data_IF_444729673733
#
_entry.id   IF_444729673733
#
_cell.length_a   1.000
_cell.length_b   1.000
_cell.length_c   1.000
_cell.angle_alpha   90.00
_cell.angle_beta   90.00
_cell.angle_gamma   90.00
#
_symmetry.space_group_name_H-M   'P 1'
#
loop_
_entity.id
_entity.type
_entity.pdbx_description
1 polymer ?
#
# COMPACT_ATOMS: atom_id res chain seq x y z
N UNK A 1 -44.46 -67.30 -19.73
CA UNK A 1 -43.61 -67.22 -18.96
C UNK A 1 -42.49 -66.64 -19.91
N UNK A 2 -41.82 -65.47 -18.71
CA UNK A 2 -40.25 -65.14 -18.86
C UNK A 2 -39.65 -62.93 -19.51
N UNK A 3 -40.16 -62.73 -18.55
CA UNK A 3 -39.54 -61.52 -17.78
C UNK A 3 -38.68 -60.11 -18.17
N UNK A 4 -39.27 -59.38 -18.97
CA UNK A 4 -39.36 -57.97 -19.18
C UNK A 4 -38.47 -57.38 -18.16
N UNK A 5 -37.60 -57.40 -17.57
CA UNK A 5 -36.51 -56.45 -16.54
C UNK A 5 -36.71 -54.83 -16.99
N UNK A 6 -37.55 -54.67 -16.21
CA UNK A 6 -37.61 -53.20 -16.17
C UNK A 6 -36.27 -52.85 -15.60
N UNK A 7 -35.44 -52.17 -16.81
CA UNK A 7 -34.78 -50.94 -16.42
C UNK A 7 -35.43 -49.67 -15.34
N UNK A 8 -34.92 -49.69 -13.75
CA UNK A 8 -35.80 -48.37 -13.23
C UNK A 8 -34.73 -47.85 -13.23
N UNK A 9 -35.65 -46.35 -14.07
CA UNK A 9 -34.81 -45.20 -13.80
C UNK A 9 -34.90 -44.92 -12.68
N UNK A 10 -33.64 -44.85 -11.80
CA UNK A 10 -33.34 -44.19 -10.79
C UNK A 10 -32.99 -42.30 -10.94
N UNK A 11 -33.76 -41.88 -12.06
CA UNK A 11 -34.23 -40.92 -11.21
C UNK A 11 -34.89 -40.39 -10.40
N UNK A 12 -34.51 -39.95 -9.19
CA UNK A 12 -34.89 -39.49 -8.02
C UNK A 12 -34.99 -38.05 -8.45
N UNK A 13 -36.35 -37.85 -8.78
CA UNK A 13 -36.64 -36.21 -8.74
C UNK A 13 -36.79 -35.70 -7.06
N UNK A 14 -35.44 -35.18 -7.00
CA UNK A 14 -35.59 -34.26 -5.14
C UNK A 14 -36.67 -33.44 -5.54
N UNK A 15 -37.33 -33.05 -4.53
CA UNK A 15 -38.77 -32.08 -4.37
C UNK A 15 -37.84 -30.91 -4.25
N UNK A 16 -38.90 -29.91 -4.85
CA UNK A 16 -38.60 -28.49 -4.53
C UNK A 16 -37.92 -28.07 -3.52
N UNK A 17 -38.55 -28.07 -2.76
CA UNK A 17 -37.83 -28.15 -1.32
C UNK A 17 -36.24 -28.98 -1.04
N UNK A 18 -36.24 -30.08 -1.17
CA UNK A 18 -34.55 -30.93 -1.18
C UNK A 18 -33.53 -29.97 -2.33
N UNK A 19 -34.16 -29.79 -3.52
CA UNK A 19 -33.10 -28.92 -4.03
C UNK A 19 -32.71 -27.19 -3.41
N UNK A 20 -33.56 -26.85 -2.92
CA UNK A 20 -33.52 -25.45 -2.42
C UNK A 20 -32.78 -25.59 -0.35
N UNK A 21 -32.98 -26.60 -0.34
CA UNK A 21 -31.83 -27.35 0.78
C UNK A 21 -30.46 -27.57 0.76
N UNK A 22 -30.59 -28.19 -0.21
CA UNK A 22 -29.15 -28.90 -0.89
C UNK A 22 -28.57 -27.42 -1.71
N UNK A 23 -29.21 -26.60 -2.40
CA UNK A 23 -28.67 -25.15 -2.83
C UNK A 23 -27.99 -24.56 -1.94
N UNK A 24 -29.26 -24.44 -0.56
CA UNK A 24 -28.49 -23.74 0.67
C UNK A 24 -27.15 -24.10 1.48
N UNK A 25 -26.94 -25.23 1.27
CA UNK A 25 -25.70 -26.23 2.18
C UNK A 25 -24.49 -25.55 1.48
N UNK A 26 -25.03 -25.96 -0.17
CA UNK A 26 -23.73 -25.78 -0.78
C UNK A 26 -22.78 -24.24 -1.06
N UNK A 27 -24.36 -23.01 -0.85
CA UNK A 27 -24.11 -21.70 -0.72
C UNK A 27 -23.35 -21.44 0.98
N UNK A 28 -23.78 -22.23 1.66
CA UNK A 28 -23.49 -21.77 3.34
C UNK A 28 -22.02 -22.34 3.46
N UNK A 29 -21.41 -23.49 2.31
CA UNK A 29 -20.16 -24.15 2.71
C UNK A 29 -19.15 -23.44 1.67
N UNK A 30 -19.54 -22.84 0.23
CA UNK A 30 -18.70 -21.66 -0.31
C UNK A 30 -18.26 -20.41 0.33
N UNK A 31 -19.59 -20.63 1.11
CA UNK A 31 -19.30 -19.23 1.80
C UNK A 31 -18.46 -19.08 3.18
N UNK A 32 -18.22 -20.54 4.00
CA UNK A 32 -17.38 -20.60 4.73
C UNK A 32 -15.79 -20.62 4.20
N UNK A 33 -15.53 -21.89 3.23
CA UNK A 33 -14.62 -21.83 2.19
C UNK A 33 -13.97 -20.08 1.86
N UNK A 34 -14.96 -19.38 1.36
CA UNK A 34 -14.43 -18.26 1.32
C UNK A 34 -13.85 -17.51 2.77
N UNK A 35 -14.81 -17.10 2.96
CA UNK A 35 -13.94 -16.62 4.41
C UNK A 35 -12.76 -17.19 5.36
N UNK A 36 -12.55 -18.68 4.76
CA UNK A 36 -11.05 -18.96 5.43
C UNK A 36 -9.78 -18.77 4.22
N UNK A 37 -10.58 -18.50 2.96
CA UNK A 37 -9.33 -17.59 1.92
C UNK A 37 -9.29 -16.07 1.78
N UNK A 38 -10.70 -14.90 2.55
CA UNK A 38 -10.18 -14.33 3.11
C UNK A 38 -9.22 -13.63 3.99
N UNK A 39 -9.22 -14.67 5.74
CA UNK A 39 -8.78 -14.75 6.65
C UNK A 39 -7.01 -15.25 6.09
N UNK A 40 -6.89 -15.84 5.62
CA UNK A 40 -5.20 -16.39 4.52
C UNK A 40 -4.91 -15.15 3.85
N UNK A 41 -6.04 -14.45 3.26
CA UNK A 41 -4.95 -13.88 2.10
C UNK A 41 -4.62 -12.29 3.25
N UNK A 42 -5.80 -11.93 4.25
CA UNK A 42 -5.56 -10.80 5.16
C UNK A 42 -4.36 -11.31 6.02
N UNK A 43 -3.81 -12.52 6.53
CA UNK A 43 -2.82 -12.67 7.56
C UNK A 43 -1.45 -12.42 6.41
N UNK A 44 -1.91 -12.98 5.45
CA UNK A 44 -0.29 -12.78 4.24
C UNK A 44 -0.17 -11.42 4.15
N UNK A 45 -1.13 -10.76 3.74
CA UNK A 45 -1.02 -8.92 3.74
C UNK A 45 -0.34 -8.31 4.82
N UNK A 46 -1.35 -9.05 6.01
CA UNK A 46 0.19 -8.42 7.58
C UNK A 46 0.96 -8.80 7.30
N UNK A 47 1.83 -10.15 7.05
CA UNK A 47 2.75 -10.47 7.06
C UNK A 47 3.64 -9.50 6.03
N UNK A 48 2.92 -9.50 4.71
CA UNK A 48 4.03 -8.62 3.97
C UNK A 48 4.20 -7.19 4.20
N UNK A 49 2.63 -6.73 4.63
CA UNK A 49 2.97 -5.21 5.63
C UNK A 49 3.95 -5.29 6.33
N UNK A 50 4.44 -6.24 7.33
CA UNK A 50 5.50 -6.33 8.43
C UNK A 50 6.32 -6.39 7.70
N UNK A 51 6.49 -6.93 6.69
CA UNK A 51 7.99 -7.10 6.04
C UNK A 51 8.52 -5.33 5.40
N UNK A 52 7.29 -4.63 4.58
CA UNK A 52 7.36 -3.77 4.27
C UNK A 52 7.31 -3.06 4.77
N UNK A 53 7.11 -2.81 6.62
CA UNK A 53 6.90 -2.08 7.36
C UNK A 53 9.22 -1.75 7.79
N UNK A 54 9.63 -2.75 7.70
CA UNK A 54 11.07 -2.71 7.67
C UNK A 54 12.13 -2.43 6.32
N UNK A 55 11.24 -1.44 5.39
CA UNK A 55 12.07 -1.34 4.53
C UNK A 55 13.12 -0.06 4.27
N UNK A 56 13.27 0.28 5.99
CA UNK A 56 14.55 1.65 6.19
C UNK A 56 15.64 1.19 5.60
N UNK A 57 16.33 -0.13 6.31
CA UNK A 57 17.51 -0.86 6.21
C UNK A 57 17.50 -1.89 4.71
N UNK A 58 17.76 -1.43 3.60
CA UNK A 58 18.82 -2.69 2.38
C UNK A 58 18.69 -1.72 1.24
N UNK A 59 19.65 -1.23 0.40
CA UNK A 59 20.36 -1.40 0.32
C UNK A 59 21.31 -0.75 -0.26
N UNK A 60 22.72 -0.09 0.10
CA UNK A 60 23.60 1.26 -1.15
C UNK A 60 24.11 2.28 -0.66
N UNK A 61 24.48 2.95 0.23
CA UNK A 61 24.85 4.51 0.75
C UNK A 61 24.40 4.85 1.27
N UNK A 62 24.96 4.75 2.40
CA UNK A 62 23.70 5.96 3.77
C UNK A 62 22.55 6.04 4.06
N UNK A 63 22.20 5.80 5.69
CA UNK A 63 20.94 6.25 5.24
C UNK A 63 20.25 7.12 5.23
N UNK A 64 18.79 6.80 4.91
CA UNK A 64 18.11 7.57 3.87
C UNK A 64 18.08 8.59 4.55
N UNK A 65 18.27 9.87 4.07
CA UNK A 65 18.50 10.87 4.81
C UNK A 65 17.25 11.83 5.20
N UNK A 66 17.20 12.44 6.60
CA UNK A 66 16.20 12.98 7.50
C UNK A 66 15.09 13.68 6.45
N UNK A 67 15.81 13.95 5.32
CA UNK A 67 15.09 14.92 4.25
C UNK A 67 14.25 14.40 3.51
N UNK A 68 14.69 13.09 2.52
CA UNK A 68 14.44 12.29 2.11
C UNK A 68 12.49 11.18 2.77
N UNK A 69 12.90 11.07 4.01
CA UNK A 69 12.15 10.70 4.86
C UNK A 69 11.38 12.08 5.12
N UNK A 70 11.17 12.59 4.96
CA UNK A 70 10.54 14.00 5.92
C UNK A 70 8.97 13.78 4.18
N UNK A 71 9.92 14.63 2.96
CA UNK A 71 9.40 14.33 1.57
C UNK A 71 8.75 13.13 1.46
N UNK A 72 9.18 12.52 1.87
CA UNK A 72 8.58 11.00 1.17
C UNK A 72 6.97 10.95 2.74
N UNK A 73 7.25 11.12 3.16
CA UNK A 73 6.07 11.23 4.47
C UNK A 73 4.88 12.14 3.85
N UNK A 74 5.33 13.23 3.62
CA UNK A 74 4.83 14.39 2.58
C UNK A 74 3.91 14.01 1.71
N UNK A 75 4.73 13.57 0.82
CA UNK A 75 4.03 12.94 -0.51
C UNK A 75 3.19 12.05 -0.54
N UNK A 76 2.95 11.49 0.47
CA UNK A 76 2.13 10.21 1.34
C UNK A 76 1.02 10.76 1.61
N UNK A 77 1.06 12.01 2.18
CA UNK A 77 -0.43 12.79 2.59
C UNK A 77 -0.82 13.38 1.69
N UNK A 78 -0.16 14.05 0.63
CA UNK A 78 -0.39 14.95 -0.30
C UNK A 78 -1.27 14.00 -1.70
N UNK A 79 -0.98 12.69 -1.68
CA UNK A 79 -2.02 11.87 -2.24
C UNK A 79 -3.10 11.58 -2.08
N UNK A 80 -3.21 11.26 -0.66
CA UNK A 80 -4.23 11.48 -0.25
C UNK A 80 -5.70 12.64 0.35
N UNK A 81 -4.93 13.87 0.09
CA UNK A 81 -5.33 14.67 0.53
C UNK A 81 -5.38 16.06 -0.81
N UNK A 82 -6.64 16.38 -1.09
CA UNK A 82 -6.59 17.94 -2.16
C UNK A 82 -6.13 18.61 -1.46
N UNK A 83 -5.97 18.89 -0.05
CA UNK A 83 -5.98 20.06 0.87
C UNK A 83 -4.14 20.72 1.16
N UNK A 84 -3.53 21.56 1.18
CA UNK A 84 -2.66 21.74 1.76
C UNK A 84 -2.33 21.48 3.32
N UNK A 85 -0.76 20.80 3.80
CA UNK A 85 -0.83 20.16 4.57
C UNK A 85 0.56 21.36 5.79
N UNK A 86 -0.23 21.29 6.63
CA UNK A 86 0.68 22.04 8.00
C UNK A 86 1.40 21.20 8.82
N UNK A 87 2.83 21.94 8.71
CA UNK A 87 3.84 21.76 9.48
C UNK A 87 3.16 20.43 10.76
N UNK A 88 2.58 21.41 11.36
CA UNK A 88 2.03 20.46 12.88
C UNK A 88 1.59 18.84 12.52
N UNK A 89 0.46 18.80 10.94
CA UNK A 89 0.16 17.61 10.81
C UNK A 89 1.28 16.83 10.21
N UNK A 90 2.60 17.22 9.53
CA UNK A 90 3.43 16.57 8.65
C UNK A 90 3.97 16.18 10.03
N UNK A 91 4.69 17.14 11.43
CA UNK A 91 4.90 16.36 12.57
C UNK A 91 4.57 15.63 13.20
N UNK A 92 3.25 15.81 13.14
CA UNK A 92 2.14 14.47 13.98
C UNK A 92 2.12 12.97 13.32
N UNK A 93 2.37 13.25 11.58
CA UNK A 93 2.49 12.09 10.98
C UNK A 93 3.86 11.33 10.92
N UNK A 94 4.74 11.73 10.27
CA UNK A 94 6.57 11.64 11.21
C UNK A 94 6.34 10.87 12.42
N UNK A 95 5.74 11.33 13.29
CA UNK A 95 5.99 11.01 14.47
C UNK A 95 5.32 9.33 14.70
N UNK A 96 4.63 9.17 13.69
CA UNK A 96 4.26 7.64 13.78
C UNK A 96 4.85 6.62 13.18
N UNK A 97 5.73 7.22 12.26
CA UNK A 97 6.67 6.29 11.83
C UNK A 97 8.41 6.23 12.09
N UNK A 98 8.11 7.64 13.29
CA UNK A 98 9.81 7.80 14.05
C UNK A 98 9.43 8.87 14.87
N UNK A 99 10.00 8.10 16.47
CA UNK A 99 10.30 8.57 17.68
C UNK A 99 11.59 9.40 17.87
N UNK A 100 12.37 8.73 17.62
CA UNK A 100 13.84 9.53 17.83
C UNK A 100 14.14 11.17 17.24
N UNK A 101 12.94 11.62 16.72
CA UNK A 101 13.84 12.84 16.05
C UNK A 101 12.28 13.46 16.44
N UNK A 102 12.89 14.97 17.00
CA UNK A 102 12.16 16.07 17.62
C UNK A 102 11.33 16.78 16.94
N UNK A 103 10.35 17.47 17.04
CA UNK A 103 9.61 18.83 16.22
C UNK A 103 10.22 19.44 15.92
N UNK A 104 11.59 20.17 16.56
CA UNK A 104 12.25 21.38 16.06
C UNK A 104 13.14 21.03 15.03
N UNK A 105 13.83 19.50 14.92
CA UNK A 105 14.73 18.81 13.96
C UNK A 105 13.14 18.89 12.51
N UNK A 106 12.36 18.19 12.36
CA UNK A 106 11.26 18.50 11.49
C UNK A 106 11.26 19.42 10.96
N UNK A 107 10.70 20.60 11.65
CA UNK A 107 10.33 22.03 11.39
C UNK A 107 11.42 22.86 10.82
N UNK A 108 13.32 22.57 11.11
CA UNK A 108 14.13 23.10 10.72
C UNK A 108 14.31 22.46 9.12
N UNK A 109 14.48 21.44 9.47
CA UNK A 109 14.22 20.67 7.99
C UNK A 109 13.31 21.13 6.80
N UNK A 110 11.99 21.03 7.53
CA UNK A 110 10.94 21.42 6.33
C UNK A 110 11.54 22.91 6.01
N UNK A 111 12.03 23.81 6.81
CA UNK A 111 12.37 25.46 6.66
C UNK A 111 13.51 25.56 5.48
N UNK A 112 14.41 24.44 5.67
CA UNK A 112 15.68 24.52 4.73
C UNK A 112 15.34 23.92 3.32
N UNK A 113 14.23 22.85 3.59
CA UNK A 113 13.92 22.30 2.29
C UNK A 113 13.40 22.97 1.45
N UNK A 114 12.20 23.96 2.00
CA UNK A 114 11.27 24.85 1.10
C UNK A 114 11.76 25.92 0.71
N UNK A 115 13.51 26.78 1.05
CA UNK A 115 13.97 27.19 0.43
C UNK A 115 15.31 26.58 -0.62
N UNK A 116 15.34 25.36 -0.79
CA UNK A 116 16.35 24.91 -1.75
C UNK A 116 15.81 25.31 -2.60
N UNK A 117 16.61 25.53 -3.92
CA UNK A 117 16.39 25.64 -5.60
C UNK A 117 16.04 24.29 -6.17
N UNK A 118 17.03 23.48 -5.50
CA UNK A 118 16.88 22.17 -6.35
C UNK A 118 16.08 21.15 -5.54
N UNK A 119 15.64 20.74 -6.85
CA UNK A 119 14.99 19.11 -6.27
C UNK A 119 15.55 18.29 -5.78
N UNK A 120 14.40 17.45 -4.87
CA UNK A 120 14.80 16.33 -4.00
C UNK A 120 14.51 15.15 -4.47
N UNK A 121 15.27 14.40 -4.77
CA UNK A 121 15.18 12.78 -5.26
C UNK A 121 14.53 12.06 -3.86
N UNK A 122 13.18 11.19 -4.19
CA UNK A 122 12.62 10.57 -3.33
C UNK A 122 12.30 9.41 -3.70
N UNK A 123 12.49 8.04 -3.27
CA UNK A 123 11.53 6.72 -3.35
C UNK A 123 10.60 6.14 -3.09
N UNK A 124 9.65 5.93 -4.14
CA UNK A 124 8.66 6.13 -3.13
C UNK A 124 7.60 4.50 -4.73
N UNK A 125 7.53 3.39 -3.93
CA UNK A 125 6.70 1.92 -4.41
C UNK A 125 7.32 1.91 -5.70
N UNK A 126 8.66 2.01 -5.81
CA UNK A 126 9.21 1.41 -6.94
C UNK A 126 9.96 2.48 -8.17
N UNK A 127 9.56 3.83 -7.48
CA UNK A 127 9.41 5.10 -8.26
C UNK A 127 10.50 6.07 -7.82
N UNK A 128 11.19 6.68 -8.80
CA UNK A 128 12.02 7.67 -8.48
C UNK A 128 11.13 9.07 -8.73
N UNK A 129 11.17 9.95 -7.71
CA UNK A 129 10.02 11.08 -7.80
C UNK A 129 11.28 12.32 -7.07
N UNK A 130 11.09 12.94 -8.81
CA UNK A 130 11.90 14.81 -8.49
C UNK A 130 10.72 15.59 -7.91
N UNK A 131 10.81 16.01 -6.29
CA UNK A 131 9.81 16.69 -5.87
C UNK A 131 10.56 18.02 -5.21
N UNK A 132 9.94 18.81 -5.31
CA UNK A 132 10.09 19.94 -4.84
C UNK A 132 8.99 20.57 -3.63
N UNK A 133 9.49 21.12 -2.43
CA UNK A 133 8.63 21.15 -1.17
C UNK A 133 8.43 23.26 -1.10
N UNK A 134 7.03 23.00 -1.65
CA UNK A 134 6.61 24.46 -1.39
C UNK A 134 6.12 24.97 -0.46
N UNK A 135 6.50 26.03 0.02
CA UNK A 135 5.78 26.30 1.05
C UNK A 135 5.19 27.71 0.71
N UNK A 136 3.83 27.83 1.51
CA UNK A 136 2.54 29.28 1.25
C UNK A 136 2.57 29.47 2.68
N UNK A 137 2.75 30.40 3.00
CA UNK A 137 2.74 30.79 4.44
C UNK A 137 2.29 29.49 5.54
N UNK A 138 1.65 28.85 6.51
CA UNK A 138 1.70 27.91 7.24
C UNK A 138 1.58 26.71 6.17
N UNK A 139 1.24 26.70 5.24
CA UNK A 139 0.61 25.09 4.67
C UNK A 139 2.52 25.10 3.85
N UNK A 140 2.35 23.36 3.10
CA UNK A 140 3.32 22.79 2.56
C UNK A 140 2.66 21.96 1.76
N UNK A 141 3.60 21.78 0.12
CA UNK A 141 3.17 21.53 -0.75
C UNK A 141 4.39 20.54 -1.25
N UNK A 142 3.99 19.53 -2.04
CA UNK A 142 5.17 18.76 -2.80
C UNK A 142 4.52 18.70 -4.21
N UNK A 143 5.56 19.64 -4.88
CA UNK A 143 5.24 19.36 -6.82
C UNK A 143 6.21 18.41 -6.95
N UNK A 144 5.40 17.36 -7.49
CA UNK A 144 6.40 16.50 -8.58
C UNK A 144 6.78 16.93 -9.60
N UNK A 145 7.71 16.96 -10.07
CA UNK A 145 8.82 17.56 -11.51
C UNK A 145 8.96 16.80 -12.48
N UNK A 146 9.12 15.40 -11.65
CA UNK A 146 9.82 14.29 -12.37
C UNK A 146 8.71 12.93 -11.61
N UNK A 147 9.11 11.53 -12.68
CA UNK A 147 8.60 10.63 -11.99
C UNK A 147 9.25 9.13 -12.84
N UNK A 148 10.21 8.90 -12.46
CA UNK A 148 11.12 7.75 -13.38
C UNK A 148 10.75 5.98 -12.52
N UNK A 149 10.80 5.28 -13.67
CA UNK A 149 10.88 3.86 -12.49
C UNK A 149 12.25 3.45 -12.25
N UNK A 150 12.23 2.63 -11.48
CA UNK A 150 13.60 2.83 -10.11
C UNK A 150 14.18 1.25 -11.29
N UNK A 151 13.64 0.69 -12.24
CA UNK A 151 14.24 -0.12 -12.78
C UNK A 151 14.90 0.50 -14.05
N UNK A 152 15.03 1.65 -14.61
CA UNK A 152 15.49 2.08 -15.60
C UNK A 152 17.02 2.60 -15.64
N UNK A 153 17.44 2.79 -14.21
CA UNK A 153 18.72 3.18 -14.15
C UNK A 153 19.80 1.98 -14.09
N UNK A 154 19.61 1.13 -14.18
CA UNK A 154 20.42 -0.20 -13.97
C UNK A 154 21.37 -0.07 -15.69
N UNK A 155 20.86 0.52 -16.60
CA UNK A 155 21.92 0.64 -18.27
C UNK A 155 22.41 1.62 -18.25
N UNK A 156 23.08 2.32 -17.13
CA UNK A 156 23.98 3.36 -17.54
C UNK A 156 25.22 3.66 -16.98
N UNK A 157 25.24 2.27 -16.16
CA UNK A 157 26.62 1.97 -15.42
C UNK A 157 27.39 1.16 -16.30
N UNK A 158 27.63 0.60 -17.21
CA UNK A 158 28.32 -0.47 -18.08
C UNK A 158 29.10 0.26 -19.57
N UNK A 159 29.09 1.64 -19.51
CA UNK A 159 30.03 2.00 -20.84
C UNK A 159 31.01 2.84 -20.14
#
# INVERSE_FOLDING_TARGET
MGKVKSIKRGELNMGYEESLWHARDLLVEEIKALRQQLLLKEEQLRRLNSVLRDPIHKRGSGTVSLTKQILTTIYQMSRDRTHPISAKQIVREFRKQRHDVNESTIRSTLYQVSRKQKATEIEYEGWLLEVKLLKEGPWYMLEVLGQYPLEEQIEQIND
#
